data_IF_076799072423
#
_entry.id   IF_076799072423
#
_cell.length_a   1.000
_cell.length_b   1.000
_cell.length_c   1.000
_cell.angle_alpha   90.00
_cell.angle_beta   90.00
_cell.angle_gamma   90.00
#
_symmetry.space_group_name_H-M   'P 1'
#
loop_
_entity.id
_entity.type
_entity.pdbx_description
1 polymer ?
#
# COMPACT_ATOMS: atom_id res chain seq x y z
N UNK A 1 -3.04 -5.65 26.00
CA UNK A 1 -3.25 -4.83 24.78
C UNK A 1 -4.48 -5.86 24.02
N UNK A 2 -5.70 -5.16 23.67
CA UNK A 2 -6.68 -5.82 23.03
C UNK A 2 -6.36 -5.82 21.40
N UNK A 3 -6.40 -7.08 20.86
CA UNK A 3 -6.42 -6.98 19.59
C UNK A 3 -7.69 -6.64 18.83
N UNK A 4 -7.72 -6.04 17.77
CA UNK A 4 -8.72 -5.33 16.90
C UNK A 4 -8.76 -6.29 16.48
N UNK A 5 -9.87 -6.30 15.30
CA UNK A 5 -10.13 -6.71 13.93
C UNK A 5 -9.69 -6.44 12.58
N UNK A 6 -9.68 -6.87 11.92
CA UNK A 6 -8.95 -6.27 10.49
C UNK A 6 -9.91 -5.26 9.88
N UNK A 7 -11.57 -5.66 10.24
CA UNK A 7 -12.19 -4.55 9.85
C UNK A 7 -12.69 -3.18 10.70
N UNK A 8 -12.14 -3.32 12.18
CA UNK A 8 -12.12 -2.57 12.95
C UNK A 8 -10.87 -1.62 13.02
N UNK A 9 -9.84 -1.80 12.55
CA UNK A 9 -8.32 -1.47 12.53
C UNK A 9 -8.54 -0.59 11.40
N UNK A 10 -9.29 -1.28 10.04
CA UNK A 10 -9.47 -0.29 8.71
C UNK A 10 -9.94 0.73 8.97
N UNK A 11 -11.19 0.85 9.73
CA UNK A 11 -12.38 2.06 10.04
C UNK A 11 -11.42 2.92 11.29
N UNK A 12 -10.90 2.73 11.78
CA UNK A 12 -10.16 3.57 12.91
C UNK A 12 -9.09 4.41 12.63
N UNK A 13 -7.99 3.30 11.88
CA UNK A 13 -7.06 4.22 11.64
C UNK A 13 -6.65 5.51 10.61
N UNK A 14 -5.96 6.13 10.84
CA UNK A 14 -5.66 7.36 9.97
C UNK A 14 -4.64 6.70 9.40
N UNK A 15 -3.84 5.99 9.84
CA UNK A 15 -2.72 5.73 8.95
C UNK A 15 -2.66 3.95 8.74
N UNK A 16 -2.60 3.19 7.91
CA UNK A 16 -2.39 1.55 7.29
C UNK A 16 -1.58 1.44 7.14
N UNK A 17 0.28 0.54 7.73
CA UNK A 17 0.80 0.06 7.19
C UNK A 17 0.77 -1.55 7.09
N UNK A 18 0.87 -2.21 5.89
CA UNK A 18 1.05 -3.56 6.08
C UNK A 18 1.67 -4.33 5.61
N UNK A 19 2.41 -5.23 6.72
CA UNK A 19 3.59 -6.23 6.84
C UNK A 19 3.52 -7.50 6.93
N UNK A 20 2.68 -8.21 5.39
CA UNK A 20 2.45 -9.28 5.36
C UNK A 20 2.96 -9.60 4.17
N UNK A 21 3.49 -11.46 4.33
CA UNK A 21 4.57 -12.01 2.83
C UNK A 21 3.79 -12.27 1.71
N UNK A 22 3.80 -12.41 0.71
CA UNK A 22 2.82 -13.09 -0.10
C UNK A 22 2.35 -14.10 0.07
N UNK A 23 1.44 -14.49 0.07
CA UNK A 23 1.01 -15.86 0.15
C UNK A 23 -0.65 -16.06 -0.59
N UNK A 24 -0.93 -17.08 -0.84
CA UNK A 24 -2.17 -17.60 -1.44
C UNK A 24 -3.10 -17.00 -0.91
N UNK A 25 -3.11 -16.29 0.47
CA UNK A 25 -4.56 -15.53 1.01
C UNK A 25 -3.80 -14.30 1.23
N UNK A 26 -2.76 -13.56 1.07
CA UNK A 26 -2.44 -11.84 1.23
C UNK A 26 -2.60 -11.72 -0.26
N UNK A 27 -2.40 -12.88 -1.17
CA UNK A 27 -2.45 -12.12 -2.85
C UNK A 27 -3.78 -11.12 -2.95
N UNK A 28 -3.43 -9.75 -3.16
CA UNK A 28 -4.78 -8.64 -3.61
C UNK A 28 -5.41 -8.68 -2.31
N UNK A 29 -4.85 -8.57 -1.02
CA UNK A 29 -5.37 -8.58 -0.17
C UNK A 29 -5.95 -7.32 0.34
N UNK A 30 -5.06 -6.09 -0.05
CA UNK A 30 -5.75 -4.67 0.16
C UNK A 30 -6.23 -4.75 -1.11
N UNK A 31 -7.57 -4.87 -1.20
CA UNK A 31 -8.18 -4.93 -2.20
C UNK A 31 -9.57 -3.54 -2.06
N UNK A 32 -10.10 -3.15 -3.32
CA UNK A 32 -11.16 -1.84 -3.10
C UNK A 32 -12.55 -2.05 -2.35
N UNK A 33 -12.69 -3.06 -1.73
CA UNK A 33 -13.65 -3.54 -0.76
C UNK A 33 -12.88 -2.95 0.84
N UNK A 34 -11.38 -3.11 0.47
CA UNK A 34 -10.72 -2.86 2.41
C UNK A 34 -10.72 -1.37 2.14
N UNK A 35 -10.11 -1.11 1.21
CA UNK A 35 -9.89 0.70 0.91
C UNK A 35 -11.27 1.35 1.20
N UNK A 36 -12.20 1.21 0.75
CA UNK A 36 -13.46 1.98 1.06
C UNK A 36 -13.71 1.76 2.47
N UNK A 37 -13.84 0.56 3.14
CA UNK A 37 -13.36 0.97 4.67
C UNK A 37 -12.56 2.06 5.55
N UNK A 38 -11.58 2.23 5.08
CA UNK A 38 -10.61 3.65 5.70
C UNK A 38 -11.25 4.78 5.66
N UNK A 39 -10.71 5.51 6.28
CA UNK A 39 -11.32 7.12 6.43
C UNK A 39 -10.98 7.77 5.15
N UNK A 40 -11.43 8.55 5.03
CA UNK A 40 -11.26 9.49 3.65
C UNK A 40 -9.87 10.40 3.49
N UNK A 41 -9.96 10.41 4.80
CA UNK A 41 -8.06 11.02 5.22
C UNK A 41 -7.05 10.36 5.61
N UNK A 42 -7.50 8.77 5.20
CA UNK A 42 -6.27 7.78 5.99
C UNK A 42 -5.21 8.02 5.00
N UNK A 43 -3.80 7.73 5.51
CA UNK A 43 -2.75 7.16 4.47
C UNK A 43 -2.23 5.56 4.60
N UNK A 44 -2.23 4.96 3.46
CA UNK A 44 -2.17 3.44 3.10
C UNK A 44 -0.17 3.60 2.64
N UNK A 45 0.53 2.38 3.87
CA UNK A 45 1.84 2.40 3.56
C UNK A 45 1.84 0.88 3.17
N UNK A 46 2.73 0.64 2.31
CA UNK A 46 3.03 -1.04 1.93
C UNK A 46 4.86 -0.75 1.09
N UNK A 47 5.51 -0.88 1.93
CA UNK A 47 7.05 -1.93 1.78
C UNK A 47 7.05 -2.53 2.30
N UNK A 48 6.10 -3.61 1.49
CA UNK A 48 5.88 -5.46 2.21
C UNK A 48 6.16 -6.08 0.52
N UNK A 49 5.12 -6.35 -0.32
CA UNK A 49 4.88 -6.57 -1.51
C UNK A 49 4.02 -6.06 -2.36
N UNK A 50 4.46 -6.14 -3.12
CA UNK A 50 3.33 -5.28 -4.27
C UNK A 50 2.38 -6.11 -4.27
N UNK A 51 2.48 -7.22 -4.77
CA UNK A 51 1.07 -8.65 -5.01
C UNK A 51 0.37 -8.40 -3.91
N UNK A 52 0.50 -7.88 -2.40
CA UNK A 52 -0.72 -7.69 -1.46
C UNK A 52 -1.49 -6.81 -1.71
N UNK A 53 -1.33 -5.70 -2.94
CA UNK A 53 -2.43 -4.74 -3.27
C UNK A 53 -3.31 -5.07 -4.16
N UNK A 54 -4.15 -5.01 -4.95
CA UNK A 54 -4.93 -4.84 -5.73
C UNK A 54 -4.39 -3.39 -6.72
N UNK A 55 -3.43 -3.30 -7.23
CA UNK A 55 -2.63 -1.86 -7.65
C UNK A 55 -4.04 -0.95 -8.47
N UNK A 56 -4.76 -1.75 -9.39
CA UNK A 56 -5.58 -0.95 -9.95
C UNK A 56 -6.66 -0.69 -8.88
N UNK A 57 -7.04 -1.28 -7.76
CA UNK A 57 -7.98 -0.71 -6.82
C UNK A 57 -7.57 0.63 -6.06
N UNK A 58 -6.25 0.34 -5.52
CA UNK A 58 -5.02 1.15 -4.88
C UNK A 58 -5.10 2.63 -5.46
N UNK A 59 -4.81 2.54 -7.01
CA UNK A 59 -4.89 3.28 -7.95
C UNK A 59 -6.66 4.44 -8.17
N UNK A 60 -7.73 3.69 -7.93
CA UNK A 60 -8.86 4.02 -7.81
C UNK A 60 -9.04 4.63 -7.05
N UNK A 61 -8.85 4.13 -5.98
CA UNK A 61 -8.91 4.53 -4.35
C UNK A 61 -8.37 6.26 -4.44
N UNK A 62 -6.84 6.16 -4.58
CA UNK A 62 -6.27 7.79 -4.88
C UNK A 62 -7.13 8.39 -5.78
N UNK A 63 -7.49 8.20 -6.97
CA UNK A 63 -8.16 9.28 -7.84
C UNK A 63 -9.06 9.98 -7.34
N UNK A 64 -10.24 8.48 -6.60
CA UNK A 64 -11.12 9.12 -6.66
C UNK A 64 -11.30 9.49 -4.98
N UNK A 65 -10.13 9.76 -4.39
CA UNK A 65 -10.14 10.42 -3.17
C UNK A 65 -11.20 9.52 -1.90
N UNK A 66 -11.12 8.42 -2.08
CA UNK A 66 -11.41 7.25 -1.41
C UNK A 66 -10.27 6.92 -0.07
N UNK A 67 -8.80 7.27 -0.02
CA UNK A 67 -8.21 7.66 0.73
C UNK A 67 -7.23 9.03 0.45
N UNK A 68 -7.26 9.25 1.83
CA UNK A 68 -6.12 10.34 1.58
C UNK A 68 -4.73 10.61 0.96
N UNK A 69 -4.20 9.03 0.79
CA UNK A 69 -3.06 9.02 0.25
C UNK A 69 -2.18 7.97 0.27
N UNK A 70 -1.07 7.59 -0.10
CA UNK A 70 -0.24 6.54 0.12
C UNK A 70 1.49 6.49 -0.21
N UNK A 71 1.90 5.96 0.73
CA UNK A 71 3.46 5.70 0.60
C UNK A 71 4.11 4.45 0.21
N UNK A 72 4.67 4.38 -1.48
CA UNK A 72 4.69 2.63 -1.67
C UNK A 72 6.21 3.29 -1.80
N UNK A 73 7.02 1.27 -1.65
CA UNK A 73 8.25 1.12 -1.81
C UNK A 73 8.25 -0.10 -2.84
N UNK A 74 6.99 -0.97 -3.10
CA UNK A 74 6.93 -2.01 -3.65
C UNK A 74 5.51 -1.90 -4.86
N UNK A 75 5.86 -2.67 -5.86
CA UNK A 75 4.47 -2.62 -7.22
C UNK A 75 4.09 -3.53 -7.43
N UNK A 76 3.00 -4.35 -7.91
CA UNK A 76 2.59 -5.55 -8.75
C UNK A 76 3.69 -5.87 -9.96
N UNK A 77 3.89 -5.10 -10.66
CA UNK A 77 5.10 -5.35 -11.11
C UNK A 77 6.23 -4.38 -11.54
N UNK A 78 7.66 -4.64 -11.22
CA UNK A 78 9.00 -4.10 -11.15
C UNK A 78 9.91 -5.08 -11.91
N UNK A 79 10.22 -3.56 -12.82
CA UNK A 79 10.57 -2.18 -12.76
C UNK A 79 8.95 -1.62 -12.95
N UNK A 80 8.76 -0.60 -12.37
CA UNK A 80 7.75 0.27 -12.50
C UNK A 80 7.57 0.60 -14.07
N UNK A 81 5.93 0.35 -14.33
CA UNK A 81 6.33 1.11 -15.73
C UNK A 81 5.88 2.95 -16.11
N UNK A 82 6.85 3.32 -17.08
CA UNK A 82 6.90 4.87 -17.08
C UNK A 82 4.96 5.35 -16.93
N UNK A 83 4.40 4.58 -17.64
CA UNK A 83 2.77 4.82 -18.07
C UNK A 83 2.25 4.60 -16.95
N UNK A 84 2.44 3.87 -15.61
CA UNK A 84 1.89 3.83 -14.60
C UNK A 84 0.93 5.01 -13.59
N UNK A 85 -0.45 5.05 -13.62
CA UNK A 85 -0.85 6.11 -13.32
C UNK A 85 -0.44 6.81 -11.78
N UNK A 86 0.19 5.98 -10.86
CA UNK A 86 0.42 6.41 -9.52
C UNK A 86 2.07 7.20 -9.68
N UNK A 87 2.61 7.21 -10.73
CA UNK A 87 3.81 8.09 -11.27
C UNK A 87 3.54 9.67 -11.69
N UNK A 88 1.94 9.45 -11.46
CA UNK A 88 1.07 11.41 -11.68
C UNK A 88 -0.01 11.64 -10.91
N UNK A 89 0.19 11.11 -9.41
CA UNK A 89 -0.46 11.51 -8.74
C UNK A 89 0.18 12.46 -7.33
N UNK A 90 -0.26 13.53 -7.21
CA UNK A 90 -0.26 14.33 -6.24
C UNK A 90 -0.35 13.95 -4.38
N UNK A 91 -1.22 12.91 -4.77
CA UNK A 91 -1.24 12.42 -2.96
C UNK A 91 -0.63 11.09 -3.10
N UNK A 92 0.63 10.47 -3.54
CA UNK A 92 1.78 9.58 -3.43
C UNK A 92 2.83 10.01 -3.14
N UNK A 93 3.87 8.91 -1.89
CA UNK A 93 5.05 9.07 -2.30
C UNK A 93 5.61 7.73 -3.03
N UNK A 94 6.34 7.92 -3.51
CA UNK A 94 6.71 6.50 -4.22
C UNK A 94 8.39 6.41 -3.88
N UNK A 95 9.16 5.51 -3.65
CA UNK A 95 10.68 5.31 -4.10
C UNK A 95 10.96 3.96 -4.65
N UNK A 96 11.69 3.02 -5.36
CA UNK A 96 11.65 1.99 -6.45
C UNK A 96 12.41 0.99 -5.50
N UNK A 97 11.78 0.18 -4.86
CA UNK A 97 12.09 -0.73 -3.94
C UNK A 97 13.26 -0.74 -3.65
N UNK A 98 13.57 0.25 -2.67
CA UNK A 98 14.97 0.36 -2.05
C UNK A 98 15.04 -0.04 -0.71
N UNK A 99 13.92 -0.35 0.26
CA UNK A 99 13.82 -0.04 1.80
C UNK A 99 15.22 -1.42 2.58
N UNK A 100 15.40 -2.27 1.27
CA UNK A 100 16.29 -3.32 1.86
C UNK A 100 17.13 -3.21 0.94
N UNK A 101 17.65 -2.00 0.37
CA UNK A 101 18.87 -1.45 -0.34
C UNK A 101 19.94 -0.49 0.65
N UNK A 102 19.48 -0.48 1.83
CA UNK A 102 20.27 0.21 2.49
C UNK A 102 21.85 -0.10 2.52
N UNK A 103 23.10 0.87 2.74
CA UNK A 103 24.32 -0.05 3.22
C UNK A 103 24.39 -1.02 4.05
N UNK A 104 23.61 -0.50 5.32
CA UNK A 104 24.04 -1.38 6.72
C UNK A 104 23.14 -3.06 5.86
N UNK A 105 22.04 -3.10 5.45
CA UNK A 105 21.65 -4.31 5.14
C UNK A 105 22.11 -5.31 4.18
N UNK A 106 23.13 -4.29 3.00
CA UNK A 106 23.62 -5.01 1.89
C UNK A 106 25.44 -5.13 2.69
N UNK A 107 25.79 -5.03 3.83
CA UNK A 107 26.95 -5.25 4.35
C UNK A 107 27.35 -5.96 5.52
N UNK A 108 25.84 -5.63 6.38
CA UNK A 108 25.85 -6.66 7.40
C UNK A 108 25.23 -8.30 6.95
#
# INVERSE_FOLDING_TARGET
>A
MKSAGLDELLRRSDIVSIHVPTTDETRKFMNAARFAQMKRSAVFINTSRGAVVGEPALIRALQGKVIGGAGLDVFEKEPISPDNPLLALDNVVLTPHIAAGTVDALTE
#
